data_IF_672418968208
#
_entry.id   IF_672418968208
#
_cell.length_a   1.000
_cell.length_b   1.000
_cell.length_c   1.000
_cell.angle_alpha   90.00
_cell.angle_beta   90.00
_cell.angle_gamma   90.00
#
_symmetry.space_group_name_H-M   'P 1'
#
loop_
_entity.id
_entity.type
_entity.pdbx_description
1 polymer ?
#
# COMPACT_ATOMS: atom_id res chain seq x y z
N UNK A 1 -1.22 -19.15 -10.68
CA UNK A 1 -1.85 -18.38 -10.00
C UNK A 1 -1.56 -16.98 -10.04
N UNK A 2 -2.16 -16.14 -10.61
CA UNK A 2 -2.50 -14.40 -10.70
C UNK A 2 -2.80 -14.51 -9.50
N UNK A 3 -2.51 -13.05 -8.82
CA UNK A 3 -2.87 -12.62 -7.95
C UNK A 3 -4.34 -11.34 -8.29
N UNK A 4 -4.89 -11.16 -9.34
CA UNK A 4 -5.78 -10.86 -9.50
C UNK A 4 -6.85 -12.02 -9.27
N UNK A 5 -6.90 -13.31 -9.76
CA UNK A 5 -7.91 -14.05 -9.33
C UNK A 5 -7.60 -14.48 -7.73
N UNK A 6 -6.75 -14.40 -7.35
CA UNK A 6 -6.05 -14.92 -5.80
C UNK A 6 -7.20 -13.78 -4.74
N UNK A 7 -6.98 -12.37 -5.27
CA UNK A 7 -7.67 -11.55 -4.44
C UNK A 7 -8.99 -11.00 -4.63
N UNK A 8 -9.78 -11.72 -6.09
CA UNK A 8 -10.72 -11.48 -6.89
C UNK A 8 -11.31 -9.65 -7.10
N UNK A 9 -10.11 -9.38 -7.86
CA UNK A 9 -10.42 -7.86 -8.23
C UNK A 9 -11.30 -7.52 -9.20
N UNK A 10 -12.27 -6.94 -9.12
CA UNK A 10 -12.89 -6.35 -10.17
C UNK A 10 -12.84 -4.90 -10.57
N UNK A 11 -13.24 -4.79 -12.02
CA UNK A 11 -13.46 -2.86 -12.32
C UNK A 11 -14.50 -2.25 -11.25
N UNK A 12 -13.58 -0.94 -11.20
CA UNK A 12 -14.33 -0.48 -10.16
C UNK A 12 -13.22 -0.28 -8.38
N UNK A 13 -13.02 -1.42 -8.59
CA UNK A 13 -11.97 -1.48 -7.54
C UNK A 13 -11.01 -0.42 -6.88
N UNK A 14 -11.48 -0.47 -5.53
CA UNK A 14 -9.95 0.67 -5.15
C UNK A 14 -8.86 -0.15 -3.73
N UNK A 15 -8.09 -0.65 -4.02
CA UNK A 15 -7.76 -2.01 -3.76
C UNK A 15 -6.45 -1.47 -2.76
N UNK A 16 -6.23 -0.97 -1.39
CA UNK A 16 -5.60 -0.35 -0.78
C UNK A 16 -4.19 -1.78 0.07
N UNK A 17 -3.54 -1.56 -0.36
CA UNK A 17 -1.90 -2.47 -0.06
C UNK A 17 -1.78 -1.77 1.91
N UNK A 18 -1.77 -2.18 2.56
CA UNK A 18 -1.30 -1.99 3.91
C UNK A 18 -0.40 -3.03 4.52
N UNK A 19 0.41 -2.66 5.96
CA UNK A 19 1.71 -3.30 6.46
C UNK A 19 2.93 -3.22 5.82
N UNK A 20 3.40 -4.74 6.05
CA UNK A 20 5.12 -4.41 5.88
C UNK A 20 5.47 -5.53 4.80
N UNK A 21 6.23 -5.33 3.70
CA UNK A 21 7.24 -6.62 3.24
C UNK A 21 6.75 -6.73 2.03
N UNK A 22 6.80 -6.22 1.06
CA UNK A 22 6.41 -6.48 -0.58
C UNK A 22 5.41 -5.82 -0.40
N UNK A 23 4.76 -4.79 -0.41
CA UNK A 23 3.69 -3.93 -0.59
C UNK A 23 3.74 -3.22 -2.13
N UNK A 24 4.75 -2.42 -2.51
CA UNK A 24 5.26 -1.86 -3.49
C UNK A 24 5.35 -2.87 -4.64
N UNK A 25 6.13 -4.28 -4.02
CA UNK A 25 6.09 -5.42 -5.28
C UNK A 25 4.55 -6.11 -5.47
N UNK A 26 4.39 -6.15 -4.81
CA UNK A 26 3.17 -6.66 -4.91
C UNK A 26 1.73 -5.91 -5.49
N UNK A 27 1.95 -4.52 -5.42
CA UNK A 27 1.07 -3.36 -5.99
C UNK A 27 1.63 -3.29 -7.91
N UNK A 28 3.07 -3.47 -7.90
CA UNK A 28 3.24 -3.69 -9.03
C UNK A 28 2.66 -4.74 -9.97
N UNK A 29 2.82 -5.99 -9.34
CA UNK A 29 2.76 -7.40 -9.89
C UNK A 29 1.40 -7.22 -10.62
N UNK A 30 0.35 -6.56 -9.42
CA UNK A 30 -1.21 -6.65 -9.60
C UNK A 30 -1.62 -5.78 -10.62
N UNK A 31 -1.05 -4.93 -10.77
CA UNK A 31 -0.80 -3.63 -11.91
C UNK A 31 -0.12 -4.41 -13.04
N UNK A 32 1.05 -4.80 -13.35
CA UNK A 32 0.80 -5.64 -14.29
C UNK A 32 0.62 -6.44 -15.19
N UNK A 33 -0.23 -6.97 -13.82
CA UNK A 33 -1.07 -8.42 -15.02
C UNK A 33 -2.47 -7.76 -15.04
N UNK A 34 -2.95 -7.02 -14.61
CA UNK A 34 -4.14 -6.01 -15.09
C UNK A 34 -3.92 -5.03 -16.42
N UNK A 35 -2.96 -4.33 -16.68
CA UNK A 35 -2.51 -3.87 -17.32
C UNK A 35 -2.52 -4.85 -18.71
N UNK A 36 -1.86 -6.15 -18.36
CA UNK A 36 -1.46 -7.11 -19.70
C UNK A 36 -3.12 -7.67 -20.06
N UNK A 37 -4.12 -7.43 -19.13
CA UNK A 37 -5.41 -7.79 -19.86
C UNK A 37 -6.05 -6.40 -20.46
N UNK A 38 -5.43 -5.37 -20.62
CA UNK A 38 -5.56 -4.22 -20.63
C UNK A 38 -6.71 -2.83 -20.16
N UNK A 39 -6.81 -3.24 -19.58
CA UNK A 39 -7.26 -2.35 -18.14
C UNK A 39 -6.80 -1.27 -17.57
N UNK A 40 -7.26 -0.39 -17.73
CA UNK A 40 -6.63 1.11 -17.19
C UNK A 40 -6.64 1.33 -15.79
N UNK A 41 -5.09 0.53 -15.08
CA UNK A 41 -4.50 1.09 -13.58
C UNK A 41 -3.63 2.28 -13.33
N UNK A 42 -4.45 2.99 -12.41
CA UNK A 42 -4.34 3.82 -11.68
C UNK A 42 -3.55 3.07 -10.46
N UNK A 43 -2.39 3.90 -9.86
CA UNK A 43 -1.67 3.95 -8.55
C UNK A 43 -1.20 5.01 -8.11
N UNK A 44 -1.27 4.77 -6.65
CA UNK A 44 -0.78 5.96 -5.94
C UNK A 44 -0.16 5.75 -4.33
N UNK A 45 0.27 6.20 -3.75
CA UNK A 45 0.69 6.00 -2.03
C UNK A 45 0.03 7.15 -1.94
N UNK A 46 -0.41 6.81 -0.32
CA UNK A 46 -0.58 7.77 0.88
C UNK A 46 0.25 8.08 1.61
N UNK A 47 1.61 7.40 1.23
CA UNK A 47 2.95 7.66 2.32
C UNK A 47 3.70 7.82 1.48
N UNK A 48 4.84 8.88 2.11
CA UNK A 48 6.06 9.03 0.92
C UNK A 48 6.65 7.97 0.46
N UNK A 49 6.96 7.48 -1.03
CA UNK A 49 7.71 6.54 -1.46
C UNK A 49 9.21 6.80 -1.84
N UNK A 50 9.95 6.00 -1.99
CA UNK A 50 11.81 6.68 -2.62
C UNK A 50 11.25 6.81 -4.32
N UNK A 51 11.97 7.51 -4.80
CA UNK A 51 11.66 8.11 -5.74
C UNK A 51 12.17 7.17 -6.93
N UNK A 52 12.82 6.39 -6.59
CA UNK A 52 13.37 5.20 -7.70
C UNK A 52 12.22 4.29 -8.21
N UNK A 53 11.31 4.45 -6.76
CA UNK A 53 10.09 3.19 -7.07
C UNK A 53 9.33 3.57 -8.41
N UNK A 54 9.13 5.04 -8.67
CA UNK A 54 8.53 5.69 -9.75
C UNK A 54 9.20 4.92 -11.06
N UNK A 55 10.21 4.30 -11.04
CA UNK A 55 10.83 3.67 -12.18
C UNK A 55 9.84 1.97 -12.41
N UNK A 56 9.24 2.10 -11.48
CA UNK A 56 8.60 0.10 -11.26
C UNK A 56 7.99 0.24 -12.68
N UNK A 57 6.96 1.79 -12.35
CA UNK A 57 5.73 1.52 -13.31
C UNK A 57 6.12 1.97 -14.61
N UNK A 58 5.28 2.04 -15.93
CA UNK A 58 4.98 2.34 -17.26
C UNK A 58 5.32 3.82 -17.47
N UNK A 59 4.48 4.63 -16.58
CA UNK A 59 4.41 6.00 -16.54
C UNK A 59 3.82 6.40 -15.23
N UNK A 60 4.52 7.70 -14.82
CA UNK A 60 4.24 8.32 -13.62
C UNK A 60 4.39 9.66 -13.40
N UNK A 61 2.93 10.17 -13.32
CA UNK A 61 2.88 11.99 -13.55
C UNK A 61 2.15 12.19 -11.68
N UNK A 62 2.85 14.07 -12.08
CA UNK A 62 2.27 14.37 -10.64
C UNK A 62 0.65 14.35 -10.96
N UNK A 63 0.37 14.49 -8.92
CA UNK A 63 -1.19 14.26 -8.92
C UNK A 63 -1.88 15.31 -8.98
N UNK A 64 -1.63 16.43 -9.51
CA UNK A 64 -2.08 17.85 -9.83
C UNK A 64 -2.13 18.13 -11.43
N UNK A 65 -1.29 16.76 -12.12
CA UNK A 65 -1.86 16.68 -13.93
C UNK A 65 -3.36 16.85 -14.07
N UNK A 66 -3.30 17.56 -15.10
CA UNK A 66 -4.93 17.44 -15.41
C UNK A 66 -5.84 16.31 -16.12
N UNK A 67 -6.91 15.89 -15.80
CA UNK A 67 -7.58 14.34 -15.80
C UNK A 67 -7.31 14.04 -16.73
N UNK A 68 -7.55 14.94 -17.96
CA UNK A 68 -7.46 14.14 -19.51
C UNK A 68 -6.37 14.00 -19.82
N UNK A 69 -5.28 14.68 -19.45
CA UNK A 69 -3.98 14.13 -19.67
C UNK A 69 -3.47 12.77 -19.06
N UNK A 70 -4.28 12.26 -17.24
CA UNK A 70 -3.86 11.04 -17.18
C UNK A 70 -4.73 10.18 -17.72
N UNK A 71 -5.87 10.38 -17.90
CA UNK A 71 -6.66 9.66 -18.98
C UNK A 71 -6.01 9.13 -20.52
N UNK A 72 -5.42 9.91 -20.68
CA UNK A 72 -4.87 9.80 -22.36
C UNK A 72 -3.70 8.78 -21.65
N UNK A 73 -2.60 9.29 -20.86
CA UNK A 73 -1.35 8.18 -20.48
C UNK A 73 -2.06 7.21 -20.07
N UNK A 74 -3.19 6.87 -19.06
CA UNK A 74 -3.81 5.88 -19.28
C UNK A 74 -4.04 4.92 -20.54
N UNK A 75 -4.80 5.46 -21.42
CA UNK A 75 -5.12 4.76 -22.38
C UNK A 75 -3.92 4.38 -23.20
N UNK A 76 -2.42 5.12 -23.25
CA UNK A 76 -1.62 4.57 -24.08
C UNK A 76 -0.86 3.92 -23.11
N UNK A 77 -0.59 3.53 -21.73
CA UNK A 77 0.40 2.88 -20.70
C UNK A 77 -0.21 1.98 -19.99
N UNK A 78 -1.24 1.88 -20.16
CA UNK A 78 -1.94 1.31 -19.27
C UNK A 78 -1.58 1.38 -17.98
N UNK A 79 -0.90 1.33 -17.26
CA UNK A 79 -0.30 1.46 -16.05
C UNK A 79 0.12 2.76 -15.60
N UNK A 80 -0.21 3.67 -14.54
CA UNK A 80 -0.16 4.93 -14.27
C UNK A 80 0.28 5.16 -12.71
N UNK A 81 1.21 5.56 -12.49
CA UNK A 81 1.42 6.13 -10.84
C UNK A 81 0.96 7.88 -10.67
N UNK A 82 0.30 8.08 -9.65
CA UNK A 82 0.49 9.36 -9.29
C UNK A 82 1.23 9.66 -8.17
N UNK A 83 2.37 10.70 -7.99
CA UNK A 83 2.98 10.86 -7.05
C UNK A 83 2.91 12.56 -6.58
N UNK A 84 2.61 12.80 -5.43
CA UNK A 84 3.18 14.48 -4.94
C UNK A 84 4.63 14.59 -5.71
N UNK A 85 5.06 16.05 -5.32
CA UNK A 85 6.24 16.64 -4.99
C UNK A 85 7.65 15.85 -5.00
N UNK A 86 8.54 16.04 -5.84
CA UNK A 86 9.63 14.94 -5.23
C UNK A 86 10.67 16.08 -4.29
N UNK A 87 11.05 15.56 -3.39
CA UNK A 87 11.62 16.26 -1.89
C UNK A 87 12.48 15.41 -1.60
N UNK A 88 13.86 15.38 -1.99
CA UNK A 88 14.74 14.65 -1.55
C UNK A 88 15.25 13.35 -1.87
N UNK A 89 14.49 13.08 -3.24
CA UNK A 89 15.19 11.83 -3.37
C UNK A 89 13.65 10.77 -2.89
N UNK A 90 12.41 11.78 -2.45
CA UNK A 90 11.50 11.19 -1.98
C UNK A 90 10.08 11.26 -2.83
N UNK A 91 9.39 10.60 -3.68
CA UNK A 91 7.55 11.24 -3.85
C UNK A 91 7.01 11.56 -3.07
N UNK A 92 6.50 12.42 -2.88
CA UNK A 92 5.44 12.82 -1.50
C UNK A 92 4.33 12.35 -1.76
N UNK A 93 3.54 11.81 -0.57
CA UNK A 93 2.40 10.85 -0.49
C UNK A 93 1.35 12.00 -1.20
N UNK A 94 0.40 11.32 -1.79
CA UNK A 94 -1.27 11.75 -2.70
C UNK A 94 -2.28 11.72 -1.74
N UNK A 95 -2.42 12.41 -1.45
CA UNK A 95 -4.07 12.50 -0.12
C UNK A 95 -4.97 12.16 0.19
N UNK A 96 -5.57 11.32 0.61
CA UNK A 96 -6.58 10.07 0.75
C UNK A 96 -7.63 10.74 -0.39
N UNK A 97 -7.70 11.64 0.08
CA UNK A 97 -8.79 12.86 -0.60
C UNK A 97 -8.90 13.50 -1.87
N UNK A 98 -7.70 13.04 -2.81
CA UNK A 98 -7.59 13.32 -3.54
C UNK A 98 -7.77 12.23 -4.46
N UNK A 99 -7.42 10.91 -4.07
CA UNK A 99 -7.64 9.85 -4.76
C UNK A 99 -8.63 9.61 -4.63
N UNK A 100 -9.93 9.99 -3.68
CA UNK A 100 -11.07 10.26 -3.46
C UNK A 100 -12.06 11.14 -4.96
N UNK A 101 -11.83 11.87 -4.89
CA UNK A 101 -11.48 13.21 -5.68
C UNK A 101 -11.03 12.95 -7.41
N UNK A 102 -10.11 11.77 -7.59
CA UNK A 102 -9.96 11.49 -8.45
C UNK A 102 -10.94 10.34 -9.57
N UNK A 103 -11.31 9.08 -8.82
CA UNK A 103 -12.29 7.87 -9.31
C UNK A 103 -13.47 8.47 -10.02
N UNK A 104 -13.98 9.82 -9.79
CA UNK A 104 -15.13 10.57 -10.37
C UNK A 104 -14.67 11.04 -11.89
N UNK A 105 -13.40 11.87 -12.41
CA UNK A 105 -12.61 12.49 -12.87
C UNK A 105 -11.63 11.90 -13.59
N UNK A 106 -11.28 10.42 -13.58
CA UNK A 106 -10.16 9.57 -14.58
C UNK A 106 -11.30 8.44 -14.81
N UNK A 107 -11.25 8.23 -15.76
CA UNK A 107 -11.61 6.62 -16.35
C UNK A 107 -10.50 5.70 -16.33
N UNK A 108 -10.67 5.46 -15.51
CA UNK A 108 -9.66 4.42 -14.52
C UNK A 108 -10.13 2.82 -14.54
N UNK A 109 -10.13 1.71 -14.50
CA UNK A 109 -10.31 0.43 -14.26
C UNK A 109 -10.70 -0.12 -13.19
N UNK A 110 -9.42 0.38 -12.62
CA UNK A 110 -8.69 0.18 -11.03
C UNK A 110 -8.39 1.20 -10.11
N UNK A 111 -7.97 1.20 -9.26
CA UNK A 111 -7.10 1.87 -8.27
C UNK A 111 -6.25 1.16 -7.65
N UNK A 112 -4.99 1.24 -7.26
CA UNK A 112 -4.01 0.53 -6.69
C UNK A 112 -3.48 1.45 -5.18
N UNK A 113 -3.67 1.13 -3.91
CA UNK A 113 -2.75 2.80 -3.51
C UNK A 113 -2.21 1.38 -2.41
N UNK A 114 -0.76 2.44 -1.77
CA UNK A 114 -0.35 1.71 -0.88
C UNK A 114 -0.18 2.70 -0.19
N UNK A 115 -1.10 2.27 0.69
CA UNK A 115 -1.58 3.22 2.14
C UNK A 115 -0.76 3.28 3.65
N UNK A 116 0.83 2.56 3.73
CA UNK A 116 0.59 2.37 4.95
C UNK A 116 2.74 2.53 5.33
N UNK A 117 3.29 2.94 6.05
CA UNK A 117 4.50 3.30 5.80
C UNK A 117 5.37 2.84 6.73
N UNK A 118 6.13 1.37 6.48
CA UNK A 118 6.54 0.37 6.98
C UNK A 118 8.15 0.77 7.37
N UNK A 119 8.77 1.40 6.76
CA UNK A 119 9.94 2.26 7.01
C UNK A 119 11.26 0.89 6.19
N UNK A 120 11.14 0.65 5.46
CA UNK A 120 11.49 -1.27 4.59
C UNK A 120 11.24 -2.32 5.96
N UNK A 121 10.68 -2.18 6.68
CA UNK A 121 10.78 -3.59 8.05
C UNK A 121 10.02 -4.33 7.47
N UNK A 122 10.38 -5.70 7.71
CA UNK A 122 9.09 -6.73 7.06
C UNK A 122 7.94 -7.17 7.90
N UNK A 123 8.08 -6.67 9.14
CA UNK A 123 6.32 -6.51 9.50
C UNK A 123 6.12 -5.38 10.66
N UNK A 124 4.67 -4.48 10.92
CA UNK A 124 4.38 -3.82 11.43
C UNK A 124 3.48 -3.68 11.86
N UNK A 125 3.20 -3.14 13.02
CA UNK A 125 2.14 -2.42 13.99
C UNK A 125 1.53 -1.21 13.15
N UNK A 126 0.53 -0.19 12.62
CA UNK A 126 -0.28 1.09 12.67
C UNK A 126 0.61 2.02 13.82
N UNK A 127 1.03 2.55 13.92
CA UNK A 127 1.64 3.97 14.38
C UNK A 127 0.01 4.55 14.66
N UNK A 128 -0.05 5.85 15.27
CA UNK A 128 -1.27 6.53 15.27
C UNK A 128 -1.55 7.48 14.22
N UNK A 129 -2.81 7.20 14.00
CA UNK A 129 -3.33 7.46 12.28
C UNK A 129 -2.48 7.17 11.27
N UNK A 130 -2.14 5.75 11.30
CA UNK A 130 -2.31 4.76 10.18
C UNK A 130 -3.17 3.58 10.08
N UNK A 131 -2.84 2.89 9.41
CA UNK A 131 -3.15 3.28 8.16
C UNK A 131 -3.46 4.45 7.29
N UNK A 132 -3.07 5.44 6.01
CA UNK A 132 -3.71 6.29 5.37
C UNK A 132 -4.77 5.64 4.60
N UNK A 133 -5.67 5.32 4.54
CA UNK A 133 -6.53 4.12 3.66
C UNK A 133 -7.66 5.13 3.24
N UNK A 134 -7.50 5.51 1.93
CA UNK A 134 -8.96 6.18 1.44
C UNK A 134 -9.82 5.92 1.24
N UNK A 135 -11.13 6.46 1.51
CA UNK A 135 -12.49 6.04 1.76
C UNK A 135 -13.06 5.22 0.99
N UNK A 136 -12.74 5.76 -0.53
CA UNK A 136 -13.50 4.64 -1.53
C UNK A 136 -12.75 2.80 -1.37
N UNK A 137 -11.68 2.75 -0.71
CA UNK A 137 -11.16 1.65 -0.56
C UNK A 137 -12.45 0.22 -0.74
N UNK A 138 -12.20 -0.56 -1.82
CA UNK A 138 -13.31 -1.39 -1.78
C UNK A 138 -12.82 -2.81 -1.06
N UNK A 139 -10.83 -3.07 -1.24
CA UNK A 139 -10.29 -4.24 -0.58
C UNK A 139 -9.21 -3.66 -0.01
N UNK A 140 -8.88 -4.11 1.26
CA UNK A 140 -7.98 -3.91 1.99
C UNK A 140 -6.85 -5.08 1.88
N UNK A 141 -5.74 -5.14 1.18
CA UNK A 141 -4.85 -6.27 1.31
C UNK A 141 -3.88 -6.09 2.64
N UNK A 142 -3.76 -6.93 3.67
CA UNK A 142 -2.11 -6.78 4.53
C UNK A 142 -1.59 -7.45 4.16
N UNK A 143 -0.56 -7.18 4.08
CA UNK A 143 0.76 -7.60 3.62
C UNK A 143 2.16 -7.63 4.76
N UNK A 144 2.48 -8.71 4.88
CA UNK A 144 3.66 -9.53 6.51
C UNK A 144 4.65 -10.09 4.88
N UNK A 145 6.01 -9.64 5.65
CA UNK A 145 7.10 -10.68 5.32
C UNK A 145 7.55 -11.67 5.98
N UNK A 146 7.85 -12.64 5.47
CA UNK A 146 8.02 -14.04 6.15
C UNK A 146 9.42 -13.83 6.84
N UNK A 147 10.58 -13.32 6.22
CA UNK A 147 11.75 -12.53 6.91
C UNK A 147 11.67 -12.24 7.87
N UNK A 148 10.71 -11.40 8.75
CA UNK A 148 11.03 -11.14 10.13
C UNK A 148 10.39 -12.65 11.23
N UNK A 149 10.14 -13.41 10.67
CA UNK A 149 10.36 -15.16 11.60
C UNK A 149 11.64 -15.20 11.55
N UNK A 150 11.64 -15.40 13.27
CA UNK A 150 13.57 -15.89 13.89
C UNK A 150 14.14 -14.09 14.38
N UNK A 151 13.41 -13.04 13.84
CA UNK A 151 14.30 -11.96 14.31
C UNK A 151 13.53 -11.28 15.37
N UNK A 152 14.50 -10.26 16.06
CA UNK A 152 13.88 -9.89 17.44
C UNK A 152 12.79 -8.80 17.44
N UNK A 153 11.65 -9.02 18.33
CA UNK A 153 10.50 -8.05 17.74
C UNK A 153 11.09 -7.13 19.06
N UNK A 154 11.62 -5.83 18.36
CA UNK A 154 11.81 -4.43 18.62
C UNK A 154 11.77 -3.74 17.31
N UNK A 155 11.71 -2.39 17.43
CA UNK A 155 12.16 -1.37 16.57
C UNK A 155 13.38 -1.39 15.49
N UNK A 156 14.23 -2.29 15.73
CA UNK A 156 15.22 -2.76 14.92
C UNK A 156 14.58 -3.52 13.44
N UNK A 157 14.06 -4.33 14.25
CA UNK A 157 13.29 -5.26 12.83
C UNK A 157 11.62 -5.38 12.84
N UNK A 158 10.97 -4.31 13.53
CA UNK A 158 9.47 -4.37 13.36
C UNK A 158 9.00 -2.76 13.50
N UNK A 159 8.44 -2.57 12.60
CA UNK A 159 8.02 -0.81 12.61
C UNK A 159 6.94 -1.18 13.87
N UNK A 160 6.87 0.06 14.79
CA UNK A 160 5.94 0.16 16.06
C UNK A 160 5.88 -1.50 16.83
N UNK A 161 7.27 -1.61 17.16
CA UNK A 161 7.31 -2.97 17.65
C UNK A 161 6.14 -3.10 19.55
N UNK A 162 6.33 -2.03 19.87
CA UNK A 162 5.86 -2.01 21.51
C UNK A 162 4.32 -1.85 21.49
N UNK A 163 3.66 -1.30 20.10
CA UNK A 163 1.98 -2.03 19.97
C UNK A 163 1.75 -3.47 20.05
N UNK A 164 2.88 -3.95 19.29
CA UNK A 164 2.52 -5.29 19.34
C UNK A 164 3.30 -6.18 20.70
N UNK A 165 3.99 -5.58 21.61
CA UNK A 165 4.00 -5.89 22.90
C UNK A 165 2.79 -6.01 23.87
N UNK A 166 2.58 -4.16 23.54
CA UNK A 166 1.73 -4.29 24.58
C UNK A 166 -0.09 -4.48 24.09
N UNK A 167 0.02 -4.92 22.55
CA UNK A 167 -1.84 -5.82 22.39
C UNK A 167 -1.35 -6.92 22.30
N UNK A 168 -0.66 -7.77 22.47
CA UNK A 168 -0.51 -9.21 22.18
C UNK A 168 0.11 -9.99 23.20
N UNK A 169 0.97 -9.31 24.04
CA UNK A 169 1.81 -9.85 25.58
C UNK A 169 3.11 -10.37 24.78
N UNK A 170 3.64 -10.15 23.58
CA UNK A 170 4.72 -10.56 23.67
C UNK A 170 5.78 -10.13 23.69
N UNK A 171 6.72 -10.86 24.48
CA UNK A 171 7.91 -10.36 24.54
C UNK A 171 9.28 -9.61 24.02
N UNK A 172 9.57 -8.90 24.47
CA UNK A 172 10.69 -7.92 23.99
C UNK A 172 12.11 -8.64 23.58
N UNK A 173 12.28 -8.37 22.07
CA UNK A 173 13.80 -9.13 21.73
C UNK A 173 13.27 -10.66 21.67
N UNK A 174 12.01 -11.29 22.08
CA UNK A 174 11.65 -12.39 21.33
C UNK A 174 11.93 -12.65 20.03
N UNK A 175 11.67 -13.87 19.85
CA UNK A 175 11.94 -14.21 17.89
C UNK A 175 10.35 -14.28 18.20
N UNK A 176 10.61 -13.52 16.92
CA UNK A 176 9.12 -13.76 15.90
C UNK A 176 8.63 -15.45 15.17
N UNK A 177 7.57 -15.56 16.05
CA UNK A 177 7.16 -16.65 15.37
C UNK A 177 5.90 -16.52 14.25
N UNK A 178 5.96 -17.75 13.23
CA UNK A 178 4.85 -17.71 12.07
C UNK A 178 2.95 -17.66 13.14
N UNK A 179 3.28 -17.60 13.77
CA UNK A 179 2.13 -17.29 14.92
C UNK A 179 1.62 -16.34 15.36
N UNK A 180 2.57 -15.21 15.73
CA UNK A 180 2.52 -14.22 15.91
C UNK A 180 2.06 -13.34 14.72
N UNK A 181 2.90 -13.22 13.53
CA UNK A 181 2.51 -12.84 12.58
C UNK A 181 1.04 -13.08 12.23
N UNK A 182 0.74 -14.27 11.97
CA UNK A 182 -0.95 -14.64 11.79
C UNK A 182 -2.03 -13.76 12.83
N UNK A 183 -1.57 -13.93 14.28
CA UNK A 183 -2.34 -12.67 15.20
C UNK A 183 -2.30 -11.35 14.92
N UNK A 184 -1.03 -10.82 14.27
CA UNK A 184 -1.13 -9.06 14.32
C UNK A 184 -2.00 -8.73 12.98
N UNK A 185 -1.94 -9.75 11.60
CA UNK A 185 -2.30 -9.46 10.42
C UNK A 185 -3.96 -10.02 10.95
N UNK A 186 -4.74 -10.71 11.83
CA UNK A 186 -6.10 -10.90 12.19
C UNK A 186 -6.29 -10.23 13.38
N UNK A 187 -5.52 -9.26 14.20
CA UNK A 187 -6.33 -8.20 14.84
C UNK A 187 -6.82 -6.91 14.44
N UNK A 188 -8.11 -6.72 14.35
CA UNK A 188 -8.27 -5.43 13.49
C UNK A 188 -7.81 -4.45 14.31
N UNK A 189 -7.34 -3.92 15.17
CA UNK A 189 -6.77 -3.16 15.78
C UNK A 189 -5.14 -2.59 15.30
N UNK A 190 -4.38 -4.10 14.66
CA UNK A 190 -2.97 -3.93 14.41
C UNK A 190 -2.95 -4.07 12.91
N UNK A 191 -4.43 -4.57 12.46
CA UNK A 191 -4.43 -4.55 10.90
C UNK A 191 -4.51 -3.23 10.40
N UNK A 192 -5.57 -2.21 10.95
CA UNK A 192 -6.19 -1.01 10.22
C UNK A 192 -5.84 0.30 11.33
N UNK A 193 -5.34 0.43 12.45
CA UNK A 193 -5.10 1.18 13.55
C UNK A 193 -6.63 1.81 14.10
N UNK A 194 -6.70 2.09 15.53
CA UNK A 194 -8.51 3.29 15.38
C UNK A 194 -8.23 4.44 14.72
N UNK A 195 -8.86 4.69 13.96
CA UNK A 195 -9.61 6.03 14.34
C UNK A 195 -10.34 5.70 15.90
N UNK A 196 -9.41 6.41 16.35
CA UNK A 196 -10.36 7.03 17.88
C UNK A 196 -11.87 7.57 17.45
N UNK A 197 -12.86 7.34 17.41
CA UNK A 197 -13.76 7.49 17.89
C UNK A 197 -13.85 8.51 19.08
#
# INVERSE_FOLDING_TARGET
MKFTDAFGIEKGAVVSLIGAGGKTSLLVGIGYELAETGWRVLAAATVPVPEEQLSLFPAALHANTEPAVISQTLSEARFVVLHGDIVRGRAMAVAPSLIDALLDRIDSDVMLVEADYAAGKPLKAPSRGEPQIPKATTLAIPVASFAAVGQALNDENVYNAQAMIDRCGFPLNGAIRPSWIAQVIRDDQLRHGRCAA
#
